data_IF_973257847613
#
_entry.id   IF_973257847613
#
_cell.length_a   1.000
_cell.length_b   1.000
_cell.length_c   1.000
_cell.angle_alpha   90.00
_cell.angle_beta   90.00
_cell.angle_gamma   90.00
#
_symmetry.space_group_name_H-M   'P 1'
#
loop_
_entity.id
_entity.type
_entity.pdbx_description
1 polymer ?
#
# COMPACT_ATOMS: atom_id res chain seq x y z
N UNK A 1 14.84 4.86 -11.39
CA UNK A 1 13.95 5.69 -10.58
C UNK A 1 12.13 5.07 -11.05
N UNK A 2 11.52 5.43 -9.82
CA UNK A 2 10.09 5.05 -10.56
C UNK A 2 9.36 6.60 -10.95
N UNK A 3 9.42 5.91 -12.25
CA UNK A 3 8.14 6.91 -13.47
C UNK A 3 7.08 6.50 -12.79
N UNK A 4 6.44 6.46 -11.67
CA UNK A 4 5.11 6.59 -11.12
C UNK A 4 5.21 7.91 -10.84
N UNK A 5 2.99 8.57 -11.28
CA UNK A 5 3.52 10.25 -11.02
C UNK A 5 2.46 10.52 -9.84
N UNK A 6 1.86 8.92 -9.38
CA UNK A 6 0.82 10.00 -8.08
C UNK A 6 0.99 8.81 -6.82
N UNK A 7 1.23 9.18 -6.06
CA UNK A 7 1.03 8.95 -4.62
C UNK A 7 -0.16 9.47 -3.45
N UNK A 8 -0.69 8.44 -2.49
CA UNK A 8 -1.76 9.11 -1.63
C UNK A 8 -1.07 8.66 -0.26
N UNK A 9 -0.96 7.29 -0.30
CA UNK A 9 -0.85 7.28 1.03
C UNK A 9 0.98 6.87 1.25
N UNK A 10 1.16 8.01 2.78
CA UNK A 10 2.55 7.31 3.13
C UNK A 10 2.16 7.03 4.70
N UNK A 11 2.94 6.27 4.98
CA UNK A 11 2.60 5.50 6.30
C UNK A 11 4.17 5.50 6.81
N UNK A 12 4.39 5.99 8.40
CA UNK A 12 5.46 5.90 9.06
C UNK A 12 5.87 4.57 9.94
N UNK A 13 6.70 3.71 10.22
CA UNK A 13 6.97 2.55 11.10
C UNK A 13 6.32 3.19 12.76
N UNK A 14 5.99 2.42 13.62
CA UNK A 14 5.39 3.55 14.54
C UNK A 14 6.56 3.75 15.60
N UNK A 15 7.48 2.60 15.15
CA UNK A 15 8.45 2.45 16.57
C UNK A 15 10.20 2.88 15.40
N UNK A 16 10.10 3.33 14.37
CA UNK A 16 11.56 3.02 13.76
C UNK A 16 11.06 4.49 12.81
N UNK A 17 11.60 5.73 12.52
CA UNK A 17 11.05 7.09 12.05
C UNK A 17 11.29 6.91 10.59
N UNK A 18 12.98 6.19 10.56
CA UNK A 18 13.40 5.98 8.92
C UNK A 18 12.44 4.50 8.29
N UNK A 19 11.70 4.35 9.02
CA UNK A 19 10.75 3.13 7.87
C UNK A 19 9.58 3.51 7.63
N UNK A 20 9.21 4.06 6.38
CA UNK A 20 8.25 4.54 5.69
C UNK A 20 7.81 3.56 4.36
N UNK A 21 6.49 3.24 4.25
CA UNK A 21 5.77 2.57 3.71
C UNK A 21 4.99 3.54 2.52
N UNK A 22 4.80 3.32 1.15
CA UNK A 22 3.73 4.05 0.45
C UNK A 22 3.61 3.57 -0.69
N UNK A 23 2.45 3.64 -1.38
CA UNK A 23 2.03 3.21 -3.06
C UNK A 23 1.65 4.22 -4.18
N UNK A 24 2.54 3.89 -5.33
CA UNK A 24 2.54 4.42 -6.28
C UNK A 24 1.79 3.97 -7.43
N UNK A 25 1.27 4.83 -8.24
CA UNK A 25 0.46 4.34 -9.50
C UNK A 25 1.39 5.02 -10.70
N UNK A 26 0.47 4.46 -12.10
CA UNK A 26 1.46 5.10 -13.36
C UNK A 26 -0.30 5.90 -13.54
N UNK A 27 -0.19 7.43 -14.05
CA UNK A 27 -0.87 8.39 -14.04
C UNK A 27 -1.52 8.69 -12.96
N UNK A 28 -2.72 9.28 -12.54
CA UNK A 28 -3.58 10.04 -12.23
C UNK A 28 -4.79 8.96 -12.08
N UNK A 29 -6.18 9.30 -11.07
CA UNK A 29 -6.78 8.34 -11.10
C UNK A 29 -8.20 8.58 -12.06
N UNK A 30 -7.84 9.81 -12.94
CA UNK A 30 -9.04 9.90 -14.45
C UNK A 30 -8.26 8.93 -15.63
N UNK A 31 -6.71 8.70 -15.56
CA UNK A 31 -6.45 8.00 -17.06
C UNK A 31 -6.28 6.55 -16.43
N UNK A 32 -5.98 6.28 -15.02
CA UNK A 32 -5.82 4.68 -14.91
C UNK A 32 -7.12 4.00 -15.39
N UNK A 33 -8.11 4.31 -14.48
CA UNK A 33 -9.64 4.03 -14.34
C UNK A 33 -9.82 3.74 -15.82
N UNK A 34 -9.30 3.97 -17.03
CA UNK A 34 -10.07 3.84 -18.40
C UNK A 34 -8.88 3.04 -19.31
N UNK A 35 -7.72 2.27 -18.42
CA UNK A 35 -6.64 1.17 -19.14
C UNK A 35 -7.47 -0.04 -18.47
N UNK A 36 -6.67 -1.42 -19.61
CA UNK A 36 -7.02 -2.37 -19.07
C UNK A 36 -6.27 -2.73 -17.57
N UNK A 37 -4.97 -2.13 -17.93
CA UNK A 37 -4.11 -3.01 -16.99
C UNK A 37 -4.17 -2.05 -15.36
N UNK A 38 -5.01 -1.12 -15.11
CA UNK A 38 -5.31 -0.73 -14.16
C UNK A 38 -4.40 0.31 -13.39
N UNK A 39 -4.47 0.20 -12.23
CA UNK A 39 -2.71 1.39 -12.16
C UNK A 39 -1.72 1.66 -12.00
N UNK A 40 -1.87 -0.31 -12.10
CA UNK A 40 -0.15 -0.10 -11.96
C UNK A 40 0.71 -0.63 -10.92
N UNK A 41 0.01 -0.13 -9.72
CA UNK A 41 0.16 -0.01 -8.38
C UNK A 41 1.61 -0.63 -7.70
N UNK A 42 2.23 -0.21 -7.28
CA UNK A 42 3.74 -0.55 -6.80
C UNK A 42 3.99 -0.07 -5.24
N UNK A 43 4.01 -1.47 -4.49
CA UNK A 43 3.95 -0.60 -3.06
C UNK A 43 5.77 -0.81 -3.02
N UNK A 44 6.11 0.71 -2.04
CA UNK A 44 7.68 0.78 -1.40
C UNK A 44 7.53 0.82 -0.43
N UNK A 45 8.67 0.55 0.51
CA UNK A 45 9.63 1.13 1.58
C UNK A 45 10.89 1.20 1.58
N UNK A 46 10.49 2.29 2.26
CA UNK A 46 12.13 3.27 2.68
C UNK A 46 12.67 3.10 4.67
N UNK A 47 14.27 2.54 4.26
CA UNK A 47 14.69 2.70 5.89
C UNK A 47 15.48 3.35 6.23
N UNK A 48 15.47 4.45 5.26
CA UNK A 48 16.18 5.51 5.31
C UNK A 48 15.80 6.49 5.27
N UNK A 49 14.20 7.03 5.70
CA UNK A 49 13.54 8.43 5.77
C UNK A 49 12.82 8.80 4.56
N UNK A 50 13.03 7.70 3.54
CA UNK A 50 12.78 8.09 2.27
C UNK A 50 13.57 8.24 1.04
N UNK A 51 15.10 8.74 1.41
CA UNK A 51 16.18 8.23 1.10
C UNK A 51 16.11 7.89 -0.75
N UNK A 52 15.96 6.45 0.52
CA UNK A 52 16.04 5.04 -0.83
C UNK A 52 15.16 4.72 -0.85
N UNK A 53 14.41 4.27 -1.90
CA UNK A 53 13.01 2.92 -1.77
C UNK A 53 13.28 1.62 -2.21
N UNK A 54 13.19 1.03 -2.44
CA UNK A 54 12.50 -0.90 -2.17
C UNK A 54 11.16 -1.11 -2.84
N UNK A 55 10.73 -1.73 -4.18
CA UNK A 55 9.71 -2.24 -4.12
C UNK A 55 9.60 -3.28 -3.35
N UNK A 56 7.88 -3.75 -2.96
CA UNK A 56 7.48 -4.82 -1.93
C UNK A 56 6.98 -5.59 -3.13
N UNK A 57 6.55 -6.73 -2.87
CA UNK A 57 5.85 -7.48 -3.23
C UNK A 57 4.75 -6.90 -3.26
N UNK A 58 3.71 -7.19 -4.60
CA UNK A 58 2.34 -6.65 -4.73
C UNK A 58 1.60 -7.10 -5.52
N UNK A 59 0.52 -7.98 -4.65
CA UNK A 59 -0.77 -8.77 -5.41
C UNK A 59 -1.33 -8.36 -6.81
N UNK A 60 -1.47 -9.01 -7.19
CA UNK A 60 -1.66 -8.54 -9.08
C UNK A 60 -3.57 -8.05 -8.51
N UNK A 61 -4.51 -8.34 -7.87
CA UNK A 61 -5.13 -7.21 -7.61
C UNK A 61 -5.49 -5.96 -6.50
N UNK A 62 -3.91 -5.25 -6.40
CA UNK A 62 -3.37 -4.21 -6.08
C UNK A 62 -2.96 -3.65 -7.08
N UNK A 63 -2.18 -4.22 -7.63
CA UNK A 63 -1.38 -3.78 -9.08
C UNK A 63 -2.56 -3.12 -9.85
N UNK A 64 -3.44 -3.84 -9.86
CA UNK A 64 -4.61 -3.50 -10.95
C UNK A 64 -5.51 -2.18 -9.96
N UNK A 65 -5.57 -2.27 -8.93
CA UNK A 65 -6.33 -1.44 -8.35
C UNK A 65 -5.39 -0.80 -7.12
N UNK A 66 -5.39 1.32 -7.59
CA UNK A 66 -4.49 1.78 -6.69
C UNK A 66 -5.15 1.60 -4.86
N UNK A 67 -3.98 1.53 -3.98
CA UNK A 67 -3.50 0.76 -2.99
C UNK A 67 -4.07 2.69 -2.25
N UNK A 68 -5.29 2.33 -1.85
CA UNK A 68 -5.63 3.48 -1.39
C UNK A 68 -5.50 3.65 0.29
N UNK A 69 -5.41 3.18 0.71
CA UNK A 69 -5.01 3.08 2.19
C UNK A 69 -3.86 2.00 3.09
N UNK A 70 -2.88 2.53 3.71
CA UNK A 70 -2.03 1.59 4.08
C UNK A 70 -1.82 2.02 5.78
N UNK A 71 -1.99 0.75 6.69
CA UNK A 71 -1.58 0.82 7.88
C UNK A 71 -0.86 -0.39 8.43
N UNK A 72 0.04 0.63 9.61
CA UNK A 72 0.63 -0.45 10.28
C UNK A 72 0.30 -0.86 12.06
N UNK A 73 0.06 -2.44 12.34
CA UNK A 73 -0.23 -2.58 13.87
C UNK A 73 1.09 -1.66 14.86
N UNK A 74 0.69 -0.66 15.50
CA UNK A 74 1.37 -0.15 16.88
C UNK A 74 2.20 -0.88 17.20
N UNK A 75 1.97 -1.96 17.55
CA UNK A 75 2.38 -3.20 18.52
C UNK A 75 3.11 -4.29 17.94
N UNK A 76 2.81 -4.74 16.54
CA UNK A 76 3.66 -5.84 15.79
C UNK A 76 3.50 -5.05 14.22
N UNK A 77 4.43 -4.32 14.08
CA UNK A 77 4.79 -3.30 12.95
C UNK A 77 4.70 -4.22 11.74
N UNK A 78 5.19 -5.34 11.76
CA UNK A 78 5.31 -6.55 10.76
C UNK A 78 4.07 -6.71 9.90
N UNK A 79 3.06 -6.80 10.44
CA UNK A 79 1.54 -6.78 10.02
C UNK A 79 1.05 -5.09 9.69
N UNK A 80 1.18 -5.68 8.14
CA UNK A 80 1.22 -4.24 7.37
C UNK A 80 -0.14 -4.60 6.58
N UNK A 81 -1.43 -3.52 6.85
CA UNK A 81 -2.75 -3.48 5.90
C UNK A 81 -2.70 -2.76 4.72
N UNK A 82 -3.22 -3.37 3.87
CA UNK A 82 -3.17 -2.42 2.23
C UNK A 82 -5.03 -2.63 2.29
N UNK A 83 -5.52 -1.50 1.85
CA UNK A 83 -7.37 -1.67 1.53
C UNK A 83 -6.57 -1.16 0.01
N UNK A 84 -7.16 -1.99 -0.76
CA UNK A 84 -7.29 -1.21 -2.38
C UNK A 84 -8.87 -0.30 -2.71
N UNK A 85 -8.86 0.84 -3.33
CA UNK A 85 -9.37 1.75 -4.15
C UNK A 85 -10.80 0.95 -4.54
N UNK A 86 -10.62 -0.56 -4.60
CA UNK A 86 -11.63 -1.53 -4.93
C UNK A 86 -12.28 -2.00 -3.98
N UNK A 87 -12.24 -1.67 -2.97
CA UNK A 87 -12.47 -2.12 -1.52
C UNK A 87 -11.65 -3.64 -1.06
N UNK A 88 -11.05 -4.05 -1.67
CA UNK A 88 -10.13 -5.68 -0.93
C UNK A 88 -9.28 -4.58 0.21
N UNK A 89 -9.10 -6.11 0.80
CA UNK A 89 -8.33 -5.97 2.33
C UNK A 89 -7.02 -7.05 2.22
N UNK A 90 -6.14 -6.06 1.85
CA UNK A 90 -4.71 -7.14 2.19
C UNK A 90 -3.88 -7.27 3.41
N UNK A 91 -3.63 -8.41 3.69
CA UNK A 91 -2.53 -8.08 5.03
C UNK A 91 -1.22 -8.75 4.93
N UNK A 92 -0.20 -7.86 5.11
CA UNK A 92 1.05 -8.99 5.19
C UNK A 92 1.52 -8.99 7.00
N UNK A 93 2.49 -10.19 7.05
CA UNK A 93 2.35 -10.71 8.69
C UNK A 93 3.90 -10.47 8.54
N UNK A 94 4.94 -9.90 7.70
CA UNK A 94 6.55 -10.15 7.47
C UNK A 94 6.73 -8.36 6.77
N UNK A 95 6.40 -7.46 7.44
CA UNK A 95 6.39 -6.06 6.79
C UNK A 95 6.59 -5.40 5.20
N UNK A 96 5.53 -6.29 4.53
CA UNK A 96 5.13 -6.37 3.05
C UNK A 96 5.65 -6.88 2.39
N UNK A 97 6.11 -7.85 2.51
CA UNK A 97 7.44 -8.75 1.79
C UNK A 97 6.61 -9.97 1.20
N UNK A 98 5.23 -10.39 1.99
CA UNK A 98 4.21 -11.00 1.53
C UNK A 98 3.10 -10.50 1.82
N UNK A 99 1.91 -10.91 0.76
CA UNK A 99 0.46 -10.33 1.26
C UNK A 99 -0.60 -11.95 1.56
N UNK A 100 -1.68 -12.01 1.96
CA UNK A 100 -2.94 -12.55 1.89
C UNK A 100 -4.07 -11.78 2.04
N UNK A 101 -4.73 -12.00 0.73
CA UNK A 101 -6.05 -11.52 1.00
C UNK A 101 -6.79 -11.91 2.12
N UNK A 102 -7.84 -10.28 2.91
CA UNK A 102 -8.47 -10.91 3.80
C UNK A 102 -9.95 -11.45 3.70
N UNK A 103 -10.19 -11.88 2.00
CA UNK A 103 -11.42 -11.82 1.75
C UNK A 103 -12.61 -11.38 1.88
N UNK A 104 -12.41 -9.83 2.52
CA UNK A 104 -12.96 -9.09 2.68
C UNK A 104 -13.31 -7.78 1.83
N UNK A 105 -14.83 -7.20 1.40
CA UNK A 105 -14.64 -6.35 0.64
C UNK A 105 -15.34 -5.03 1.26
N UNK A 106 -14.59 -3.74 1.35
CA UNK A 106 -15.33 -2.98 1.87
C UNK A 106 -15.52 -1.32 1.18
N UNK A 107 -17.09 -0.87 0.88
CA UNK A 107 -16.57 -0.28 -0.01
C UNK A 107 -16.43 1.02 -0.03
N UNK A 108 -15.94 2.03 -0.87
CA UNK A 108 -15.40 3.24 -0.58
C UNK A 108 -14.31 3.91 0.74
N UNK A 109 -12.83 2.76 0.74
CA UNK A 109 -12.35 3.07 1.45
C UNK A 109 -11.41 4.32 1.35
N UNK A 110 -11.10 5.00 2.13
CA UNK A 110 -10.66 6.61 2.00
C UNK A 110 -9.24 6.42 2.65
N UNK A 111 -9.26 5.81 4.47
CA UNK A 111 -8.35 5.47 4.87
C UNK A 111 -8.58 4.12 5.33
N UNK A 112 -7.49 3.88 6.64
CA UNK A 112 -7.58 2.61 7.66
C UNK A 112 -6.50 3.30 8.86
N UNK A 113 -6.81 2.32 9.85
CA UNK A 113 -6.03 2.36 10.94
C UNK A 113 -6.42 0.93 11.21
N UNK A 114 -4.56 0.46 12.18
CA UNK A 114 -5.13 -0.71 12.75
C UNK A 114 -4.45 -0.32 14.15
N UNK A 115 -5.77 -1.10 15.28
CA UNK A 115 -5.63 -1.26 16.27
C UNK A 115 -5.25 -2.36 16.62
N UNK A 116 -4.47 -2.51 17.84
CA UNK A 116 -4.10 -4.11 18.62
C UNK A 116 -5.05 -3.96 19.60
N UNK A 117 -5.63 -4.90 19.83
CA UNK A 117 -6.54 -5.57 21.23
C UNK A 117 -5.48 -6.42 21.94
#
# INVERSE_FOLDING_TARGET
>A
EFEQEYSIPMVQHPTKPNVLYSALASGNPGSWRKREDGAQTKMIRSEDGGTTWKALDTPPEIVRNYAEAIALDPVEPDNVFVATRAGELFRSTDGGDSWASLGVKVRDVSDMKAVHV
#
